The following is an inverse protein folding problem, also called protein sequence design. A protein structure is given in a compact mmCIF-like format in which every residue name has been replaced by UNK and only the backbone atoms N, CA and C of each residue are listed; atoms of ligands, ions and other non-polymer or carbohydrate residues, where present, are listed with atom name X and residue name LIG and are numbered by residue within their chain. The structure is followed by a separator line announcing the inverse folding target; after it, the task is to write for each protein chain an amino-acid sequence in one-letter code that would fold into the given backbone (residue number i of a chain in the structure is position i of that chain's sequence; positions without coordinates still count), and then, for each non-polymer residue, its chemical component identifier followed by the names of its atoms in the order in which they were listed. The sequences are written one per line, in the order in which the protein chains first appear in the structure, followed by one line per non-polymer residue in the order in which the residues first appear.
data_IF_052635705999
#
_entry.id   IF_052635705999
#
_cell.length_a   1.000
_cell.length_b   1.000
_cell.length_c   1.000
_cell.angle_alpha   90.00
_cell.angle_beta   90.00
_cell.angle_gamma   90.00
#
_symmetry.space_group_name_H-M   'P 1'
#
loop_
_entity.id
_entity.type
_entity.pdbx_description
1 polymer ?
#
# COMPACT_ATOMS: atom_id res chain seq x y z
N UNK A 1 -15.70 -7.48 -13.26
CA UNK A 1 -14.35 -7.26 -13.01
C UNK A 1 -13.90 -7.38 -11.42
N UNK A 2 -15.08 -6.71 -10.48
CA UNK A 2 -14.68 -6.17 -8.97
C UNK A 2 -14.60 -7.80 -8.28
N UNK A 3 -15.30 -8.89 -8.46
CA UNK A 3 -14.99 -10.47 -8.33
C UNK A 3 -13.62 -10.74 -8.72
N UNK A 4 -13.07 -10.60 -9.57
CA UNK A 4 -11.41 -10.89 -9.78
C UNK A 4 -10.72 -10.45 -9.35
N UNK A 5 -10.66 -8.87 -8.87
CA UNK A 5 -9.70 -8.05 -7.95
C UNK A 5 -9.75 -8.82 -6.19
N UNK A 6 -11.38 -8.70 -6.05
CA UNK A 6 -11.23 -9.17 -4.65
C UNK A 6 -10.61 -10.74 -3.96
N UNK A 7 -11.16 -11.36 -5.21
CA UNK A 7 -10.71 -13.13 -5.35
C UNK A 7 -9.17 -12.91 -5.21
N UNK A 8 -8.13 -11.96 -5.70
CA UNK A 8 -7.30 -12.29 -5.83
C UNK A 8 -6.50 -11.24 -4.98
N UNK A 9 -7.05 -10.62 -4.05
CA UNK A 9 -6.49 -9.80 -3.29
C UNK A 9 -6.29 -10.76 -2.02
N UNK A 10 -7.40 -11.80 -2.12
CA UNK A 10 -7.68 -12.97 -1.10
C UNK A 10 -6.57 -13.96 -1.21
N UNK A 11 -6.60 -14.31 -2.86
CA UNK A 11 -5.38 -15.21 -3.13
C UNK A 11 -3.91 -14.87 -2.54
N UNK A 12 -3.61 -13.76 -2.76
CA UNK A 12 -2.44 -13.27 -2.69
C UNK A 12 -1.97 -12.90 -1.17
N UNK A 13 -2.98 -12.49 -0.43
CA UNK A 13 -2.40 -12.44 1.09
C UNK A 13 -2.42 -14.20 1.55
N UNK A 14 -3.43 -15.19 1.47
CA UNK A 14 -3.05 -16.20 1.89
C UNK A 14 -1.85 -16.80 1.33
N UNK A 15 -1.22 -16.71 -0.18
CA UNK A 15 0.03 -17.29 -0.57
C UNK A 15 1.37 -16.66 0.06
N UNK A 16 1.29 -15.13 0.84
CA UNK A 16 2.62 -14.75 1.15
C UNK A 16 2.30 -14.52 2.87
N UNK A 17 1.11 -15.23 3.18
CA UNK A 17 0.94 -15.38 4.58
C UNK A 17 0.79 -13.85 5.25
N UNK A 18 0.48 -13.47 4.56
CA UNK A 18 0.24 -11.62 5.02
C UNK A 18 -0.82 -11.07 5.70
N UNK A 19 -0.64 -10.27 6.25
CA UNK A 19 -1.94 -9.44 7.81
C UNK A 19 -2.99 -8.63 6.70
N UNK A 20 -2.80 -8.45 5.66
CA UNK A 20 -2.86 -7.10 4.70
C UNK A 20 -2.60 -7.20 3.23
N UNK A 21 -3.54 -7.52 1.99
CA UNK A 21 -3.11 -7.62 0.78
C UNK A 21 -4.09 -6.22 0.48
N UNK A 22 -3.48 -5.15 -0.68
CA UNK A 22 -4.32 -3.67 -1.04
C UNK A 22 -4.14 -3.58 -2.19
N UNK A 23 -5.53 -3.38 -2.94
CA UNK A 23 -5.46 -2.50 -4.77
C UNK A 23 -5.34 -1.27 -4.36
N UNK A 24 -3.91 -0.43 -4.79
CA UNK A 24 -4.46 0.81 -4.82
C UNK A 24 -4.51 1.28 -6.47
N UNK A 25 -5.35 2.32 -6.83
CA UNK A 25 -5.49 2.42 -8.06
C UNK A 25 -5.02 4.51 -8.49
N UNK A 26 -3.74 4.47 -8.74
CA UNK A 26 -3.62 5.61 -9.60
C UNK A 26 -4.52 6.54 -10.52
N UNK A 27 -4.92 7.47 -10.00
CA UNK A 27 -5.58 8.20 -11.25
C UNK A 27 -5.24 8.91 -11.83
N UNK A 28 -6.07 9.47 -12.85
CA UNK A 28 -5.46 10.51 -13.71
C UNK A 28 -5.22 11.85 -12.56
N UNK A 29 -4.17 13.07 -12.96
CA UNK A 29 -4.31 14.18 -12.35
C UNK A 29 -3.83 13.94 -10.73
N UNK A 30 -2.86 12.63 -10.70
CA UNK A 30 -2.12 12.73 -9.29
C UNK A 30 -3.09 12.20 -7.95
N UNK A 31 -4.39 11.77 -8.24
CA UNK A 31 -5.05 11.07 -7.09
C UNK A 31 -4.73 9.76 -7.16
N UNK A 32 -5.24 9.21 -5.97
CA UNK A 32 -5.38 7.27 -6.32
C UNK A 32 -6.78 7.70 -5.16
N UNK A 33 -6.77 5.73 -5.00
CA UNK A 33 -8.34 5.35 -4.53
C UNK A 33 -7.46 3.42 -4.45
N UNK A 34 -8.14 3.39 -2.91
CA UNK A 34 -7.94 1.99 -2.20
C UNK A 34 -9.37 1.49 -2.99
N UNK A 35 -9.20 0.36 -4.20
CA UNK A 35 -10.16 -0.21 -4.75
C UNK A 35 -10.76 -1.52 -3.96
N UNK A 36 -9.51 -2.51 -3.36
CA UNK A 36 -9.91 -3.85 -2.82
C UNK A 36 -8.91 -3.91 -1.99
N UNK A 37 -9.06 -4.86 -0.68
CA UNK A 37 -8.29 -5.01 0.47
C UNK A 37 -8.84 -6.27 0.90
N UNK A 38 -8.04 -6.92 1.18
CA UNK A 38 -8.27 -8.09 2.42
C UNK A 38 -7.20 -8.64 3.53
N UNK A 39 -7.74 -8.34 4.84
CA UNK A 39 -7.22 -7.70 5.62
C UNK A 39 -7.38 -8.70 6.50
N UNK A 40 -6.53 -8.88 7.75
CA UNK A 40 -6.64 -9.64 9.05
C UNK A 40 -7.46 -9.01 9.86
N UNK A 41 -8.08 -10.00 10.50
CA UNK A 41 -9.60 -9.47 11.81
C UNK A 41 -8.56 -8.89 12.75
N UNK A 42 -9.11 -7.61 13.23
CA UNK A 42 -8.80 -6.51 14.50
C UNK A 42 -7.58 -5.41 13.34
N UNK A 43 -7.26 -5.63 12.40
CA UNK A 43 -6.64 -4.60 11.65
C UNK A 43 -7.49 -3.59 10.97
N UNK A 44 -6.31 -2.37 11.32
CA UNK A 44 -7.43 -0.87 10.63
C UNK A 44 -7.56 -1.08 9.18
N UNK A 45 -8.60 -0.99 8.41
CA UNK A 45 -8.72 -1.09 6.80
C UNK A 45 -8.48 0.43 6.31
N UNK A 46 -7.74 0.17 4.93
CA UNK A 46 -7.63 1.48 4.31
C UNK A 46 -8.45 1.78 3.41
N UNK A 47 -9.26 0.74 3.16
CA UNK A 47 -10.50 0.60 2.23
C UNK A 47 -11.51 1.85 3.01
N UNK A 48 -11.68 2.06 3.88
CA UNK A 48 -12.06 3.24 4.67
C UNK A 48 -11.18 4.34 5.26
N UNK A 49 -10.35 4.83 4.53
CA UNK A 49 -9.78 6.09 4.73
C UNK A 49 -10.58 7.17 3.83
N UNK A 50 -10.76 8.17 5.05
CA UNK A 50 -11.13 9.63 4.68
C UNK A 50 -10.70 10.07 3.51
N UNK A 51 -9.31 10.29 3.04
CA UNK A 51 -8.45 10.69 2.14
C UNK A 51 -7.17 9.08 1.88
N UNK A 52 -7.56 8.82 0.42
CA UNK A 52 -6.70 7.74 0.14
C UNK A 52 -5.79 8.63 -0.67
N UNK A 53 -5.83 9.70 -1.05
CA UNK A 53 -4.33 10.20 -1.42
C UNK A 53 -3.25 10.64 -0.17
N UNK A 54 -3.44 10.33 0.65
CA UNK A 54 -3.19 10.78 2.08
C UNK A 54 -1.70 9.28 1.83
N UNK A 55 -1.73 8.53 1.28
CA UNK A 55 -0.91 7.00 0.78
C UNK A 55 0.19 7.78 -0.28
N UNK A 56 -0.64 8.02 -1.18
CA UNK A 56 0.00 8.54 -2.34
C UNK A 56 1.03 9.63 -2.18
N UNK A 57 0.95 10.61 -1.10
CA UNK A 57 1.39 11.64 -1.10
C UNK A 57 2.71 11.54 0.02
N UNK A 58 2.92 10.28 0.85
CA UNK A 58 3.70 10.07 1.50
C UNK A 58 4.68 9.29 0.72
N UNK A 59 4.18 7.99 -0.16
CA UNK A 59 5.19 7.35 -1.20
C UNK A 59 5.78 8.50 -1.74
N UNK A 60 5.16 9.18 -2.67
CA UNK A 60 5.33 10.49 -3.38
C UNK A 60 7.07 11.44 -2.34
N UNK A 61 6.48 11.46 -1.45
CA UNK A 61 7.34 12.68 -0.69
C UNK A 61 8.95 11.97 -0.63
N UNK A 62 8.49 10.40 0.60
CA UNK A 62 9.91 9.19 0.52
C UNK A 62 10.51 8.96 -1.06
N UNK A 63 9.95 9.01 -2.10
CA UNK A 63 10.87 9.19 -3.35
C UNK A 63 11.25 10.19 -3.58
N UNK A 64 11.09 11.64 -2.83
CA UNK A 64 11.79 12.71 -3.22
C UNK A 64 11.02 12.93 -4.63
N UNK A 65 10.03 12.72 -5.08
CA UNK A 65 9.25 13.20 -6.41
C UNK A 65 9.71 11.86 -7.77
N UNK A 66 10.80 11.20 -7.53
CA UNK A 66 10.96 10.20 -8.54
C UNK A 66 10.47 9.20 -8.90
N UNK A 67 9.65 9.48 -10.33
CA UNK A 67 8.43 8.69 -10.44
C UNK A 67 9.10 7.28 -10.89
N UNK A 68 10.55 6.89 -11.07
CA UNK A 68 11.07 5.73 -11.74
C UNK A 68 10.93 5.05 -10.30
N UNK A 69 11.08 5.77 -8.92
CA UNK A 69 11.21 5.21 -7.21
C UNK A 69 9.89 4.66 -6.93
N UNK A 70 8.67 5.47 -7.48
CA UNK A 70 7.16 5.34 -7.22
C UNK A 70 6.39 4.64 -7.90
N UNK A 71 7.16 3.92 -9.18
CA UNK A 71 6.88 3.09 -10.00
C UNK A 71 7.43 1.54 -9.30
N UNK A 72 8.59 1.50 -8.77
CA UNK A 72 9.73 0.35 -8.46
C UNK A 72 9.40 -0.24 -7.18
N UNK A 73 9.26 -1.49 -7.64
CA UNK A 73 8.88 -2.56 -6.60
C UNK A 73 9.64 -2.24 -5.33
N UNK A 74 9.31 -2.25 -4.17
CA UNK A 74 9.82 -1.70 -2.76
C UNK A 74 9.41 -2.91 -1.85
N UNK A 75 10.60 -3.41 -0.98
CA UNK A 75 10.28 -4.37 0.26
C UNK A 75 10.80 -3.95 1.31
N UNK A 76 9.98 -3.80 2.89
CA UNK A 76 10.80 -3.11 4.13
C UNK A 76 10.21 -4.49 5.01
N UNK A 77 11.59 -5.05 5.70
CA UNK A 77 11.66 -6.21 6.29
C UNK A 77 10.75 -5.65 7.61
N UNK A 78 11.44 -4.60 8.18
CA UNK A 78 10.87 -4.18 9.33
C UNK A 78 11.13 -2.35 9.40
N UNK A 79 10.01 -1.60 9.52
CA UNK A 79 10.01 -0.39 9.65
C UNK A 79 10.38 0.68 10.52
N UNK A 80 11.05 -0.23 11.62
CA UNK A 80 11.99 0.67 12.70
C UNK A 80 13.53 0.00 12.19
N UNK A 81 13.77 -0.62 11.72
CA UNK A 81 15.38 -0.80 10.58
C UNK A 81 15.75 -0.44 9.47
N UNK A 82 14.32 0.54 8.94
CA UNK A 82 14.19 0.94 7.59
C UNK A 82 15.00 2.39 7.68
N UNK A 83 15.45 2.65 6.07
CA UNK A 83 15.90 4.18 6.11
C UNK A 83 14.67 5.15 6.03
N UNK A 84 13.11 4.58 6.67
CA UNK A 84 12.20 5.68 6.43
C UNK A 84 12.39 6.91 7.01
N UNK A 85 11.93 8.19 6.53
CA UNK A 85 11.65 8.88 7.57
C UNK A 85 11.01 8.71 8.77
N UNK A 86 10.97 9.60 9.90
CA UNK A 86 10.19 9.08 11.27
C UNK A 86 8.88 9.37 11.05
N UNK A 87 8.71 10.44 10.49
CA UNK A 87 6.92 10.95 10.24
C UNK A 87 6.10 9.78 9.47
N UNK A 88 7.01 8.89 8.43
CA UNK A 88 6.40 8.02 7.59
C UNK A 88 6.17 6.62 8.52
N UNK A 89 7.38 6.40 9.75
CA UNK A 89 7.26 5.20 10.66
C UNK A 89 6.06 5.59 11.09
N UNK A 90 6.15 6.63 11.94
CA UNK A 90 4.22 6.80 12.80
C UNK A 90 3.04 6.33 12.16
N UNK A 91 2.86 7.18 11.30
CA UNK A 91 1.89 6.99 10.22
C UNK A 91 1.77 5.44 9.25
N UNK A 92 2.93 4.61 9.14
CA UNK A 92 2.58 3.25 8.70
C UNK A 92 2.82 2.46 9.94
N UNK A 93 2.89 2.93 11.14
CA UNK A 93 2.54 1.95 12.63
C UNK A 93 1.52 1.91 12.92
N UNK A 94 0.53 3.56 12.63
CA UNK A 94 -0.98 3.64 13.47
C UNK A 94 -1.59 2.65 12.08
N UNK A 95 -1.25 2.02 11.09
CA UNK A 95 -1.81 0.80 10.44
C UNK A 95 -1.57 -0.67 10.82
N UNK A 96 -0.64 -0.75 11.66
CA UNK A 96 0.01 -1.79 12.07
C UNK A 96 0.73 -2.50 11.60
N UNK A 97 1.73 -1.69 10.85
CA UNK A 97 2.45 -2.36 9.93
C UNK A 97 4.06 -2.39 9.76
N UNK A 98 4.53 -3.58 10.32
CA UNK A 98 5.59 -3.78 10.82
C UNK A 98 6.36 -3.42 9.35
N UNK A 99 5.87 -4.45 8.55
CA UNK A 99 6.83 -4.98 7.13
C UNK A 99 5.67 -4.78 5.88
N UNK A 100 6.65 -4.50 4.58
CA UNK A 100 5.31 -4.46 3.73
C UNK A 100 5.81 -4.53 2.32
N UNK A 101 5.20 -4.62 1.16
CA UNK A 101 5.82 -4.72 -0.42
C UNK A 101 5.32 -4.21 -0.57
N UNK A 102 5.12 -3.34 -2.06
CA UNK A 102 4.37 -2.79 -3.20
C UNK A 102 5.41 -3.53 -3.99
N UNK A 103 4.22 -2.80 -5.24
CA UNK A 103 4.77 -3.75 -6.33
C UNK A 103 3.77 -3.04 -7.80
N UNK A 104 4.00 -2.75 -8.50
CA UNK A 104 3.43 -2.07 -9.63
C UNK A 104 2.28 -3.13 -10.22
N UNK A 105 1.24 -2.59 -11.01
CA UNK A 105 0.40 -3.58 -11.69
C UNK A 105 0.17 -2.50 -13.00
N UNK A 106 0.28 -2.59 -13.99
CA UNK A 106 0.72 -2.47 -15.49
C UNK A 106 -0.48 -3.01 -16.04
N UNK A 107 -1.25 -2.03 -17.18
CA UNK A 107 -2.52 -2.73 -17.41
C UNK A 107 -1.77 -1.79 -19.09
N UNK A 108 -1.75 -3.24 -20.29
CA UNK A 108 -1.06 -3.11 -21.10
C UNK A 108 -2.64 -2.31 -22.53
#
# INVERSE_FOLDING_TARGET
MDMIWRATAQAVRQILRCDRVVVYRLLPQGNGQFLFESVAPNCPQFINMTDPNTWLSWHWKETQGNLNQVYNQQAVNDIYKSTLSNSHQVLIDEFMIRSYMITPVFLG
#
